data_IF_058065732523
#
_entry.id   IF_058065732523
#
_cell.length_a   1.000
_cell.length_b   1.000
_cell.length_c   1.000
_cell.angle_alpha   90.00
_cell.angle_beta   90.00
_cell.angle_gamma   90.00
#
_symmetry.space_group_name_H-M   'P 1'
#
loop_
_entity.id
_entity.type
_entity.pdbx_description
1 polymer ?
#
# COMPACT_ATOMS: atom_id res chain seq x y z
N UNK A 1 1.74 -6.45 -9.63
CA UNK A 1 2.57 -5.53 -10.07
C UNK A 1 2.12 -4.56 -8.64
N UNK A 2 3.05 -4.46 -8.12
CA UNK A 2 2.66 -3.05 -6.65
C UNK A 2 3.76 -2.29 -7.13
N UNK A 3 3.26 -0.71 -7.03
CA UNK A 3 4.05 0.25 -7.28
C UNK A 3 3.77 1.17 -5.75
N UNK A 4 4.81 1.20 -5.49
CA UNK A 4 5.72 2.15 -4.25
C UNK A 4 6.43 2.97 -4.31
N UNK A 5 6.30 4.38 -3.15
CA UNK A 5 6.60 5.69 -3.29
C UNK A 5 8.00 5.27 -3.00
N UNK A 6 8.70 4.50 -2.74
CA UNK A 6 10.07 4.34 -2.37
C UNK A 6 10.86 4.21 -3.93
N UNK A 7 9.76 3.72 -4.77
CA UNK A 7 11.33 3.86 -6.10
C UNK A 7 10.24 4.74 -7.15
N UNK A 8 11.45 4.94 -7.74
CA UNK A 8 10.72 5.88 -9.13
C UNK A 8 9.79 5.37 -10.26
N UNK A 9 8.92 6.16 -10.33
CA UNK A 9 7.95 5.28 -11.19
C UNK A 9 8.50 5.74 -12.33
N UNK A 10 8.87 4.81 -13.49
CA UNK A 10 8.80 5.07 -14.73
C UNK A 10 7.35 4.39 -15.40
N UNK A 11 7.01 5.66 -16.13
CA UNK A 11 5.85 5.38 -16.82
C UNK A 11 6.22 3.78 -18.25
N UNK A 12 7.17 4.10 -18.95
CA UNK A 12 7.47 3.12 -20.26
C UNK A 12 7.57 1.89 -19.68
N UNK A 13 8.40 1.82 -18.45
CA UNK A 13 8.45 0.18 -17.68
C UNK A 13 7.32 0.02 -17.15
N UNK A 14 6.31 0.83 -16.34
CA UNK A 14 4.83 0.82 -16.49
C UNK A 14 4.20 -0.28 -17.45
N UNK A 15 4.12 0.49 -18.24
CA UNK A 15 3.96 -0.12 -19.47
C UNK A 15 3.95 -1.80 -20.18
N UNK A 16 5.76 -1.61 -19.90
CA UNK A 16 6.23 -3.00 -20.06
C UNK A 16 5.30 -4.00 -19.34
N UNK A 17 5.45 -4.11 -18.09
CA UNK A 17 5.54 -4.48 -16.81
C UNK A 17 3.87 -4.70 -17.05
N UNK A 18 2.91 -3.81 -17.32
CA UNK A 18 1.27 -4.25 -17.38
C UNK A 18 0.59 -5.11 -18.78
N UNK A 19 1.69 -4.73 -19.70
CA UNK A 19 1.85 -5.57 -21.25
C UNK A 19 2.30 -7.25 -20.68
N UNK A 20 3.12 -7.13 -20.08
CA UNK A 20 3.66 -8.26 -19.78
C UNK A 20 2.84 -9.46 -18.81
N UNK A 21 2.50 -8.79 -18.01
CA UNK A 21 1.10 -9.50 -17.22
C UNK A 21 0.38 -9.81 -18.15
N UNK A 22 -0.69 -8.70 -18.66
CA UNK A 22 -1.59 -9.32 -19.13
C UNK A 22 -1.22 -10.51 -20.31
N UNK A 23 -0.02 -10.22 -20.97
CA UNK A 23 0.41 -11.53 -22.57
C UNK A 23 0.47 -12.76 -21.56
N UNK A 24 0.97 -12.72 -20.48
CA UNK A 24 1.09 -13.92 -19.66
C UNK A 24 -0.17 -14.75 -18.39
N UNK A 25 -1.17 -13.42 -18.18
CA UNK A 25 -1.91 -13.76 -17.70
C UNK A 25 -3.79 -13.30 -18.16
N UNK A 26 -3.87 -12.46 -19.48
CA UNK A 26 -4.71 -12.47 -19.61
C UNK A 26 -5.62 -11.58 -18.90
N UNK A 27 -4.91 -10.89 -18.01
CA UNK A 27 -5.44 -10.09 -16.94
C UNK A 27 -4.41 -9.30 -16.20
N UNK A 28 -4.30 -8.00 -15.93
CA UNK A 28 -3.33 -7.61 -14.88
C UNK A 28 -4.09 -6.85 -14.02
N UNK A 29 -3.76 -6.95 -12.33
CA UNK A 29 -4.16 -5.96 -11.19
C UNK A 29 -3.11 -5.91 -10.18
N UNK A 30 -2.83 -3.75 -10.44
CA UNK A 30 -1.67 -2.54 -10.15
C UNK A 30 -2.48 -2.35 -9.04
N UNK A 31 -1.86 -2.60 -8.11
CA UNK A 31 -1.55 -1.33 -6.39
C UNK A 31 -0.86 -0.70 -6.88
N UNK A 32 -1.39 1.00 -6.68
CA UNK A 32 0.01 1.70 -7.00
C UNK A 32 -0.38 2.95 -5.57
N UNK A 33 0.49 2.81 -4.91
CA UNK A 33 0.22 4.07 -4.33
C UNK A 33 0.02 5.58 -4.97
N UNK A 34 -0.30 6.68 -3.78
CA UNK A 34 -0.92 7.34 -4.43
C UNK A 34 0.69 8.49 -4.66
N UNK A 35 1.41 8.11 -3.61
CA UNK A 35 2.65 8.91 -3.49
C UNK A 35 4.02 8.31 -4.38
N UNK A 36 3.64 7.87 -5.41
CA UNK A 36 4.37 7.26 -6.27
C UNK A 36 5.16 8.64 -6.66
N UNK A 37 6.56 8.59 -7.01
CA UNK A 37 6.61 9.92 -8.08
C UNK A 37 7.54 9.66 -9.05
N UNK A 38 8.27 10.53 -9.99
CA UNK A 38 8.93 10.58 -10.60
C UNK A 38 10.42 10.75 -10.50
N UNK A 39 11.26 10.64 -11.24
CA UNK A 39 12.86 10.66 -11.32
C UNK A 39 13.74 11.58 -10.31
N UNK A 40 12.61 13.35 -10.65
CA UNK A 40 12.76 14.35 -10.22
C UNK A 40 12.29 14.19 -8.54
N UNK A 41 11.92 13.36 -8.31
CA UNK A 41 10.84 13.19 -6.87
C UNK A 41 9.68 13.59 -6.77
N UNK A 42 9.18 14.38 -8.22
CA UNK A 42 7.86 14.71 -8.26
C UNK A 42 6.59 13.50 -7.64
N UNK A 43 5.95 13.96 -7.35
CA UNK A 43 5.12 12.89 -6.70
C UNK A 43 3.96 12.64 -8.43
N UNK A 44 3.64 11.70 -9.03
CA UNK A 44 3.13 11.81 -10.20
C UNK A 44 1.74 12.55 -9.91
N UNK A 45 1.10 12.69 -9.37
CA UNK A 45 -0.65 13.23 -8.86
C UNK A 45 -0.59 14.51 -8.50
N UNK A 46 0.56 15.29 -8.19
CA UNK A 46 0.85 16.42 -7.85
C UNK A 46 0.86 17.19 -9.70
N UNK A 47 1.11 16.47 -10.93
CA UNK A 47 1.60 17.32 -12.07
C UNK A 47 -0.38 16.78 -12.41
N UNK A 48 -0.86 16.20 -11.73
CA UNK A 48 -2.68 16.25 -12.41
C UNK A 48 -4.18 17.21 -11.01
N UNK A 49 -3.41 17.54 -10.10
CA UNK A 49 -3.96 18.51 -9.27
C UNK A 49 -3.80 19.63 -8.75
N UNK A 50 -4.90 20.89 -8.29
CA UNK A 50 -4.17 22.16 -8.04
C UNK A 50 -3.75 21.84 -6.82
N UNK A 51 -2.15 22.61 -6.75
CA UNK A 51 -1.72 23.01 -5.57
C UNK A 51 -2.02 22.77 -3.95
N UNK A 52 -2.88 22.45 -3.56
CA UNK A 52 -3.04 22.28 -1.85
C UNK A 52 -1.91 21.47 -1.32
N UNK A 53 -1.13 22.38 0.00
CA UNK A 53 -0.33 21.65 0.89
C UNK A 53 -0.60 21.68 2.10
N UNK A 54 -0.70 20.54 3.15
CA UNK A 54 -1.27 20.74 3.99
C UNK A 54 -0.15 21.58 5.48
N UNK A 55 -0.30 21.69 6.63
CA UNK A 55 0.49 22.58 7.13
C UNK A 55 1.98 21.72 7.50
N UNK A 56 2.01 20.54 7.12
CA UNK A 56 3.68 19.71 7.46
C UNK A 56 4.29 19.85 5.56
N UNK A 57 3.56 20.32 5.01
CA UNK A 57 4.38 20.44 3.83
C UNK A 57 3.95 19.41 2.62
N UNK A 58 3.39 18.47 3.02
CA UNK A 58 2.72 17.58 2.34
C UNK A 58 1.74 18.00 0.94
N UNK A 59 1.97 17.29 -0.17
CA UNK A 59 0.67 17.60 -1.00
C UNK A 59 -0.31 17.03 -1.15
N UNK A 60 -1.24 17.91 -1.30
CA UNK A 60 -2.76 17.11 -1.40
C UNK A 60 -2.71 16.11 -2.64
N UNK A 61 -2.90 14.84 -2.66
CA UNK A 61 -2.96 13.96 -3.82
C UNK A 61 -4.29 13.91 -4.07
N UNK A 62 -4.82 14.50 -5.35
CA UNK A 62 -5.95 14.37 -5.47
C UNK A 62 -6.93 12.98 -5.60
N UNK A 63 -7.82 12.16 -4.54
CA UNK A 63 -8.02 10.91 -4.50
C UNK A 63 -8.87 10.05 -5.50
N UNK A 64 -8.51 10.57 -6.79
CA UNK A 64 -8.84 9.72 -8.06
C UNK A 64 -7.93 9.91 -9.28
N UNK A 65 -7.71 11.11 -9.89
CA UNK A 65 -6.98 11.60 -10.38
C UNK A 65 -6.09 10.55 -11.07
N UNK A 66 -5.24 10.24 -10.24
CA UNK A 66 -4.17 9.09 -10.53
C UNK A 66 -4.50 7.78 -11.03
N UNK A 67 -5.47 7.35 -10.87
CA UNK A 67 -5.81 5.99 -11.49
C UNK A 67 -6.40 6.32 -12.68
N UNK A 68 -7.25 7.32 -13.04
CA UNK A 68 -7.65 7.79 -14.26
C UNK A 68 -6.92 8.17 -14.84
N UNK A 69 -5.64 8.60 -14.87
CA UNK A 69 -4.59 9.34 -15.84
C UNK A 69 -4.16 7.77 -15.72
N UNK A 70 -3.72 6.83 -15.25
CA UNK A 70 -2.60 5.80 -15.31
C UNK A 70 -3.73 5.07 -16.43
N UNK A 71 -4.95 4.68 -15.98
CA UNK A 71 -6.32 3.71 -16.97
C UNK A 71 -6.24 4.33 -17.90
N UNK A 72 -6.41 5.51 -18.59
CA UNK A 72 -5.92 6.49 -19.71
C UNK A 72 -5.33 6.11 -20.71
N UNK A 73 -4.10 6.02 -19.89
CA UNK A 73 -2.51 6.30 -20.22
C UNK A 73 -2.21 4.37 -20.96
N UNK A 74 -2.87 3.52 -19.80
CA UNK A 74 -2.71 2.17 -20.50
C UNK A 74 -3.85 2.16 -21.34
N UNK A 75 -4.75 2.50 -21.70
CA UNK A 75 -5.47 2.46 -23.10
C UNK A 75 -5.32 3.11 -23.88
N UNK A 76 -4.70 4.12 -24.05
CA UNK A 76 -4.11 4.97 -25.78
C UNK A 76 -3.02 4.31 -25.55
N UNK A 77 -2.02 3.49 -24.80
CA UNK A 77 -0.85 3.28 -25.39
C UNK A 77 -0.59 2.03 -25.64
N UNK A 78 -1.41 0.94 -25.03
CA UNK A 78 -1.49 -0.31 -24.96
C UNK A 78 -2.74 -0.60 -25.83
N UNK A 79 -3.75 -0.20 -26.12
CA UNK A 79 -5.05 -0.28 -26.81
C UNK A 79 -5.86 -1.34 -26.33
N UNK A 80 -5.93 -1.24 -24.88
CA UNK A 80 -6.84 -2.34 -24.04
C UNK A 80 -8.33 -1.45 -23.94
N UNK A 81 -8.97 -2.69 -24.65
CA UNK A 81 -10.59 -2.16 -24.38
C UNK A 81 -10.93 -1.56 -22.96
N UNK A 82 -10.59 -2.54 -22.09
CA UNK A 82 -10.81 -2.82 -20.35
C UNK A 82 -10.04 -2.85 -19.34
N UNK A 83 -9.89 -1.43 -19.22
CA UNK A 83 -9.03 -0.77 -18.25
C UNK A 83 -10.02 0.17 -16.81
N UNK A 84 -9.95 -0.42 -15.86
CA UNK A 84 -10.44 0.26 -14.80
C UNK A 84 -9.79 0.61 -13.35
N UNK A 85 -9.89 1.73 -12.82
CA UNK A 85 -9.58 1.93 -11.61
C UNK A 85 -10.29 2.51 -10.79
N UNK A 86 -10.14 1.85 -9.46
CA UNK A 86 -10.75 2.18 -8.22
C UNK A 86 -9.73 3.06 -7.45
N UNK A 87 -10.60 4.30 -6.87
CA UNK A 87 -9.39 4.65 -5.29
C UNK A 87 -9.81 4.33 -4.23
N UNK A 88 -8.84 3.79 -3.27
CA UNK A 88 -9.88 3.54 -2.39
C UNK A 88 -9.15 4.78 -1.39
N UNK A 89 -9.99 5.47 -0.93
CA UNK A 89 -9.90 7.05 0.19
C UNK A 89 -10.22 6.49 1.72
N UNK A 90 -11.15 6.75 2.09
CA UNK A 90 -12.04 6.70 3.02
C UNK A 90 -12.06 4.85 3.42
N UNK A 91 -12.97 4.54 2.22
CA UNK A 91 -12.61 3.03 2.45
C UNK A 91 -11.56 1.94 3.33
N UNK A 92 -10.13 2.24 2.45
CA UNK A 92 -9.78 1.78 3.16
C UNK A 92 -9.17 1.88 4.51
N UNK A 93 -9.71 2.98 5.21
CA UNK A 93 -9.44 3.28 6.17
C UNK A 93 -10.18 3.65 7.42
N UNK A 94 -11.71 3.61 7.14
CA UNK A 94 -13.24 3.35 7.85
C UNK A 94 -14.02 2.15 7.30
N UNK A 95 -13.25 1.36 7.27
CA UNK A 95 -14.07 0.02 7.10
C UNK A 95 -14.08 -1.34 8.26
N UNK A 96 -15.44 -0.82 9.12
CA UNK A 96 -15.33 -1.41 10.10
C UNK A 96 -15.48 -2.69 9.94
N UNK A 97 -16.45 -3.14 8.68
CA UNK A 97 -16.54 -4.50 8.36
C UNK A 97 -15.24 -5.46 7.83
N UNK A 98 -14.09 -5.06 8.00
CA UNK A 98 -13.14 -5.64 7.46
C UNK A 98 -12.08 -5.00 8.31
N UNK A 99 -11.28 -5.66 9.48
CA UNK A 99 -10.79 -5.08 10.72
C UNK A 99 -9.82 -5.87 10.97
N UNK A 100 -8.20 -5.92 11.33
CA UNK A 100 -7.92 -6.69 11.73
C UNK A 100 -7.56 -7.21 13.68
N UNK A 101 -7.97 -8.07 14.02
CA UNK A 101 -7.70 -8.47 15.66
C UNK A 101 -6.88 -8.19 16.08
N UNK A 102 -5.62 -7.81 15.49
CA UNK A 102 -4.22 -7.62 15.73
C UNK A 102 -4.54 -6.37 16.05
N UNK A 103 -4.53 -5.64 15.05
CA UNK A 103 -4.89 -3.99 15.02
C UNK A 103 -5.59 -3.69 15.99
N UNK A 104 -7.04 -4.19 16.15
CA UNK A 104 -8.07 -4.09 17.24
C UNK A 104 -7.18 -3.82 18.90
N UNK A 105 -6.82 -4.84 18.91
CA UNK A 105 -6.23 -5.56 19.96
C UNK A 105 -4.54 -4.06 20.54
N UNK A 106 -4.04 -4.22 19.76
CA UNK A 106 -2.77 -3.32 19.65
C UNK A 106 -2.88 -2.00 19.66
N UNK A 107 -4.01 -0.84 19.32
CA UNK A 107 -4.35 -0.05 18.99
C UNK A 107 -4.75 0.08 20.67
N UNK A 108 -5.82 -0.44 21.21
CA UNK A 108 -6.42 -0.21 22.74
C UNK A 108 -5.16 -0.68 23.56
N UNK A 109 -4.59 -1.63 23.43
CA UNK A 109 -3.31 -1.92 24.51
C UNK A 109 -2.41 -0.84 24.32
N UNK A 110 -1.82 0.00 23.18
CA UNK A 110 -1.36 1.63 23.06
C UNK A 110 -1.99 2.19 23.96
N UNK A 111 -3.51 2.28 23.29
CA UNK A 111 -3.62 3.54 24.50
C UNK A 111 -3.94 3.06 26.37
N UNK A 112 -3.72 1.86 26.57
CA UNK A 112 -3.75 1.97 28.14
C UNK A 112 -2.64 1.95 28.59
N UNK A 113 -1.16 1.72 27.63
CA UNK A 113 0.08 1.99 28.47
C UNK A 113 0.53 3.36 28.07
N UNK A 114 -0.31 4.46 27.19
CA UNK A 114 0.05 5.52 27.33
C UNK A 114 -0.55 6.38 28.79
N UNK A 115 -1.96 5.77 28.84
CA UNK A 115 -2.30 6.71 30.59
C UNK A 115 -1.61 5.60 31.38
N UNK A 116 -0.97 4.49 31.68
CA UNK A 116 -0.08 4.38 31.66
C UNK A 116 1.05 4.66 32.31
N UNK A 117 2.06 5.28 31.28
CA UNK A 117 3.07 6.02 31.24
C UNK A 117 2.57 7.39 31.73
N UNK A 118 2.07 8.18 31.23
CA UNK A 118 1.30 9.29 31.61
C UNK A 118 1.04 9.77 33.35
N UNK A 119 0.34 8.52 33.71
CA UNK A 119 -0.20 8.70 35.31
C UNK A 119 0.90 8.27 36.03
N UNK A 120 1.17 7.02 36.04
CA UNK A 120 1.93 6.37 36.77
C UNK A 120 3.31 6.32 37.20
N UNK A 121 4.09 7.27 35.51
CA UNK A 121 5.49 7.13 35.71
C UNK A 121 5.62 8.95 35.03
N UNK A 122 4.74 9.35 35.22
CA UNK A 122 4.84 11.13 34.86
C UNK A 122 5.50 11.32 33.62
N UNK A 123 5.28 10.75 32.39
CA UNK A 123 6.08 11.34 31.47
C UNK A 123 5.00 11.27 29.90
N UNK A 124 5.81 11.80 29.07
CA UNK A 124 5.25 12.58 27.58
C UNK A 124 6.06 12.15 26.58
N UNK A 125 5.06 11.34 25.63
CA UNK A 125 5.73 11.22 24.69
C UNK A 125 4.82 10.08 23.51
N UNK A 126 5.30 9.29 22.48
CA UNK A 126 4.37 8.08 21.99
C UNK A 126 4.85 7.11 22.49
N UNK A 127 3.46 6.00 22.37
CA UNK A 127 3.96 4.38 22.64
C UNK A 127 4.24 4.34 21.56
N UNK A 128 5.04 3.38 21.18
CA UNK A 128 5.90 2.64 20.21
C UNK A 128 5.54 1.36 20.33
N UNK A 129 5.45 0.59 19.20
CA UNK A 129 5.12 -0.64 19.23
C UNK A 129 6.28 -1.82 18.55
N UNK A 130 7.17 -2.72 18.82
CA UNK A 130 8.05 -3.27 19.24
C UNK A 130 8.18 -4.83 18.97
N UNK A 131 8.41 -5.27 17.58
CA UNK A 131 8.28 -6.39 17.48
C UNK A 131 8.93 -7.27 18.00
N UNK A 132 8.60 -8.46 18.61
CA UNK A 132 9.87 -9.32 19.29
C UNK A 132 10.20 -10.17 18.14
N UNK A 133 11.93 -10.75 18.37
CA UNK A 133 12.27 -10.71 17.60
C UNK A 133 12.30 -12.94 16.98
N UNK A 134 11.91 -12.78 18.59
CA UNK A 134 11.73 -14.57 18.29
C UNK A 134 10.39 -15.72 18.54
N UNK A 135 9.48 -16.12 17.60
CA UNK A 135 8.90 -16.81 18.52
C UNK A 135 7.14 -16.43 17.35
N UNK A 136 6.06 -16.70 17.87
CA UNK A 136 5.22 -16.02 17.15
C UNK A 136 5.25 -14.87 17.40
N UNK A 137 4.22 -14.20 16.11
CA UNK A 137 4.14 -12.40 16.00
C UNK A 137 3.94 -12.42 17.63
N UNK A 138 4.46 -11.17 18.05
CA UNK A 138 3.95 -10.51 19.31
C UNK A 138 4.99 -9.35 19.41
N UNK A 139 4.05 -8.13 20.07
CA UNK A 139 5.08 -6.81 19.98
C UNK A 139 4.68 -6.28 21.49
N UNK A 140 6.16 -5.30 21.82
CA UNK A 140 6.04 -5.00 23.10
C UNK A 140 5.95 -3.44 22.99
N UNK A 141 5.37 -2.60 23.71
CA UNK A 141 5.20 -1.65 24.13
C UNK A 141 5.97 -0.64 24.50
N UNK A 142 6.49 0.08 24.17
CA UNK A 142 7.84 1.10 24.86
C UNK A 142 7.23 2.75 24.53
N UNK A 143 7.98 2.92 25.08
CA UNK A 143 7.90 4.24 25.36
C UNK A 143 8.76 5.48 24.67
N UNK A 144 8.54 6.49 23.80
CA UNK A 144 9.64 7.09 23.18
C UNK A 144 9.33 8.38 23.34
N UNK A 145 10.36 9.11 23.34
CA UNK A 145 10.35 11.06 23.43
C UNK A 145 9.82 11.29 21.66
N UNK A 146 9.12 12.13 21.98
CA UNK A 146 8.43 12.53 20.58
C UNK A 146 9.29 13.71 19.82
N UNK A 147 10.61 14.17 20.07
CA UNK A 147 11.81 14.65 19.86
C UNK A 147 12.57 13.26 18.88
N UNK A 148 12.24 11.99 19.46
CA UNK A 148 13.12 11.21 18.02
C UNK A 148 12.24 11.02 17.37
N UNK A 149 10.91 11.10 17.42
CA UNK A 149 9.82 10.49 16.13
C UNK A 149 9.52 11.83 15.47
N UNK A 150 9.51 12.86 15.83
CA UNK A 150 8.68 14.23 15.08
C UNK A 150 9.52 14.26 13.63
N UNK A 151 8.82 14.77 12.77
CA UNK A 151 9.44 14.74 11.33
C UNK A 151 10.31 13.87 10.94
N UNK A 152 10.49 12.44 11.38
CA UNK A 152 10.66 11.21 11.25
C UNK A 152 9.97 10.23 10.05
N UNK A 153 10.50 9.97 8.88
CA UNK A 153 9.70 8.57 8.16
C UNK A 153 10.22 7.09 8.33
N UNK A 154 9.46 6.37 8.20
CA UNK A 154 9.92 5.32 8.29
C UNK A 154 9.52 4.72 7.19
N UNK A 155 10.45 4.08 6.07
CA UNK A 155 10.31 3.73 4.65
C UNK A 155 10.04 2.53 4.17
N UNK A 156 9.59 1.80 3.95
CA UNK A 156 9.58 0.41 3.17
C UNK A 156 10.83 -0.15 3.09
N UNK A 157 11.16 -0.83 3.49
CA UNK A 157 12.90 -1.87 3.63
C UNK A 157 13.50 -2.03 2.65
N UNK A 158 14.15 -1.59 2.10
CA UNK A 158 14.32 -2.07 0.35
C UNK A 158 14.44 -3.79 0.21
N UNK A 159 14.59 -4.30 1.22
CA UNK A 159 14.52 -6.02 1.15
C UNK A 159 12.81 -6.31 1.14
N UNK A 160 12.22 -5.38 1.47
CA UNK A 160 11.27 -6.05 1.28
C UNK A 160 10.51 -5.39 0.07
N UNK A 161 10.90 -4.95 -1.22
CA UNK A 161 11.10 -4.48 -2.63
C UNK A 161 11.31 -5.30 -3.40
N UNK A 162 11.10 -6.06 -4.35
CA UNK A 162 11.42 -7.12 -5.33
C UNK A 162 12.84 -6.11 -6.31
N UNK A 163 13.67 -6.94 -6.91
CA UNK A 163 14.95 -6.45 -7.28
C UNK A 163 14.49 -5.31 -8.85
N UNK A 164 13.19 -6.09 -9.45
CA UNK A 164 12.83 -4.78 -10.61
C UNK A 164 12.76 -3.50 -10.19
N UNK A 165 11.99 -3.34 -8.43
CA UNK A 165 11.55 -1.84 -8.32
C UNK A 165 9.74 -1.98 -8.23
N UNK A 166 9.33 -3.27 -8.47
CA UNK A 166 7.75 -3.09 -8.10
C UNK A 166 7.76 -4.12 -8.05
N UNK A 167 6.28 -4.80 -7.08
CA UNK A 167 6.34 -5.68 -6.58
C UNK A 167 7.10 -5.91 -5.28
N UNK A 168 6.38 -7.07 -4.33
CA UNK A 168 6.88 -7.00 -2.77
C UNK A 168 7.68 -8.65 -2.82
N UNK A 169 8.52 -8.77 -1.57
CA UNK A 169 9.34 -10.01 -1.64
C UNK A 169 8.79 -11.10 -0.74
N UNK A 170 9.07 -11.88 -0.24
CA UNK A 170 8.92 -13.06 0.79
C UNK A 170 8.63 -12.33 2.10
N UNK A 171 9.86 -11.37 2.45
CA UNK A 171 10.01 -11.06 3.69
C UNK A 171 9.07 -9.93 3.71
N UNK A 172 8.42 -9.13 3.07
CA UNK A 172 7.41 -8.25 2.79
C UNK A 172 5.67 -9.09 3.66
N UNK A 173 6.06 -10.24 2.80
CA UNK A 173 4.55 -11.34 3.15
C UNK A 173 4.93 -11.39 4.67
N UNK A 174 6.31 -12.14 5.01
CA UNK A 174 6.19 -12.72 6.74
C UNK A 174 6.03 -11.59 7.63
N UNK A 175 6.58 -9.73 7.00
CA UNK A 175 5.99 -8.83 8.20
C UNK A 175 4.64 -9.01 7.93
N UNK A 176 4.28 -9.06 6.71
CA UNK A 176 2.78 -8.14 6.69
C UNK A 176 1.59 -9.05 7.49
N UNK A 177 1.56 -10.37 6.99
CA UNK A 177 0.60 -11.31 7.14
C UNK A 177 0.28 -11.37 8.70
N UNK A 178 0.75 -11.82 9.98
CA UNK A 178 0.69 -11.50 11.25
C UNK A 178 -0.01 -10.02 11.81
N UNK A 179 0.18 -9.19 10.92
CA UNK A 179 -0.56 -8.19 11.59
C UNK A 179 -1.88 -8.03 10.48
N UNK A 180 -2.49 -9.01 9.81
CA UNK A 180 -3.34 -9.14 9.39
C UNK A 180 -4.56 -9.40 9.60
N UNK A 181 -4.19 -10.46 10.83
CA UNK A 181 -4.89 -11.31 11.55
C UNK A 181 -5.33 -12.68 11.56
N UNK A 182 -5.97 -13.13 11.91
CA UNK A 182 -7.14 -14.45 11.51
C UNK A 182 -7.90 -14.53 10.82
N UNK A 183 -9.08 -13.18 10.25
CA UNK A 183 -9.94 -13.05 9.92
C UNK A 183 -9.55 -12.53 8.14
N UNK A 184 -8.80 -12.82 7.73
CA UNK A 184 -8.52 -12.61 6.14
C UNK A 184 -9.04 -13.85 5.36
N UNK A 185 -9.57 -13.89 4.12
CA UNK A 185 -10.54 -14.78 3.69
C UNK A 185 -9.08 -15.69 3.04
N UNK A 186 -9.01 -16.90 3.08
CA UNK A 186 -8.33 -17.80 2.07
C UNK A 186 -8.34 -17.38 0.25
N UNK A 187 -8.26 -16.55 -0.16
CA UNK A 187 -8.23 -16.49 -1.51
C UNK A 187 -7.90 -17.54 -2.08
N UNK A 188 -9.15 -18.31 -3.32
CA UNK A 188 -8.93 -19.16 -4.23
C UNK A 188 -9.16 -19.13 -5.29
N UNK A 189 -8.10 -19.80 -6.22
CA UNK A 189 -8.33 -19.56 -7.92
C UNK A 189 -9.59 -20.48 -8.15
N UNK A 190 -10.36 -20.38 -8.85
CA UNK A 190 -10.83 -21.16 -9.74
C UNK A 190 -9.90 -22.07 -10.59
N UNK A 191 -9.79 -23.22 -11.63
CA UNK A 191 -9.23 -24.03 -12.71
C UNK A 191 -9.82 -23.31 -13.43
N UNK A 192 -8.75 -22.84 -14.39
CA UNK A 192 -9.10 -22.65 -16.05
C UNK A 192 -9.37 -23.19 -16.89
N UNK A 193 -10.81 -23.60 -16.72
CA UNK A 193 -10.79 -24.47 -17.49
C UNK A 193 -11.78 -24.21 -19.02
N UNK A 194 -10.52 -23.65 -20.10
CA UNK A 194 -10.93 -22.90 -21.20
C UNK A 194 -12.38 -23.78 -22.25
N UNK A 195 -13.28 -22.87 -22.60
CA UNK A 195 -14.46 -23.80 -23.52
C UNK A 195 -13.80 -23.24 -24.95
N UNK A 196 -13.92 -23.92 -26.52
CA UNK A 196 -14.04 -23.14 -26.91
C UNK A 196 -14.84 -22.38 -27.98
N UNK A 197 -14.50 -21.10 -28.13
CA UNK A 197 -15.54 -20.28 -28.87
C UNK A 197 -16.22 -20.91 -29.87
N UNK A 198 -17.35 -20.77 -29.98
CA UNK A 198 -18.62 -21.32 -30.78
C UNK A 198 -19.00 -20.16 -31.41
N UNK A 199 -18.91 -18.95 -30.95
CA UNK A 199 -19.64 -17.55 -32.15
C UNK A 199 -18.34 -16.95 -32.93
N UNK A 200 -18.82 -16.66 -33.93
CA UNK A 200 -18.02 -16.43 -34.92
C UNK A 200 -17.46 -15.05 -34.35
N UNK A 201 -16.00 -14.94 -34.95
CA UNK A 201 -15.55 -13.03 -34.63
C UNK A 201 -16.24 -12.47 -35.62
N UNK A 202 -16.87 -11.27 -35.43
CA UNK A 202 -17.16 -10.28 -35.99
C UNK A 202 -16.95 -9.27 -36.34
#
# INVERSE_FOLDING_TARGET
>A
LIYLPERVFDLQSFFRDVKTMMDRHGRCVVAVSEGIADARGTAVAAGLAVRERDAHGNVELGGGALADYLGKAVKDTLGFKRVRGDTFGYLQRSFAGCVSDVDQREARQAGEKAVQFAFGENRDGSVTLHRTPAGAYSATYEFSPLEELAGKTRTMPDAFIAGAGNDVTEAFGDYLKPLLGGGLPKIQRLQRHPVPKIVAAD
#
